data_IF_062386407146
#
_entry.id   IF_062386407146
#
_cell.length_a   1.000
_cell.length_b   1.000
_cell.length_c   1.000
_cell.angle_alpha   90.00
_cell.angle_beta   90.00
_cell.angle_gamma   90.00
#
_symmetry.space_group_name_H-M   'P 1'
#
loop_
_entity.id
_entity.type
_entity.pdbx_description
1 polymer ?
#
# COMPACT_ATOMS: atom_id res chain seq x y z
N UNK A 1 -44.65 -42.24 -7.84
CA UNK A 1 -43.47 -41.95 -7.30
C UNK A 1 -42.56 -42.64 -8.01
N UNK A 2 -41.75 -41.20 -8.45
CA UNK A 2 -40.14 -41.67 -9.02
C UNK A 2 -39.52 -40.70 -8.43
N UNK A 3 -38.90 -40.42 -7.54
CA UNK A 3 -37.59 -39.66 -7.33
C UNK A 3 -36.51 -39.67 -8.41
N UNK A 4 -36.15 -38.28 -8.74
CA UNK A 4 -34.82 -38.61 -9.45
C UNK A 4 -33.87 -36.87 -9.33
N UNK A 5 -33.20 -37.43 -7.92
CA UNK A 5 -32.07 -36.41 -8.13
C UNK A 5 -31.44 -35.26 -9.10
N UNK A 6 -31.45 -34.02 -8.93
CA UNK A 6 -30.41 -32.90 -9.56
C UNK A 6 -29.58 -32.37 -8.61
N UNK A 7 -28.57 -33.18 -9.30
CA UNK A 7 -27.34 -32.66 -8.12
C UNK A 7 -26.89 -31.18 -8.69
N UNK A 8 -27.08 -30.28 -8.19
CA UNK A 8 -26.62 -28.86 -8.86
C UNK A 8 -25.41 -28.75 -8.31
N UNK A 9 -24.41 -29.32 -9.21
CA UNK A 9 -23.05 -28.73 -9.06
C UNK A 9 -23.06 -27.12 -8.91
N UNK A 10 -22.57 -26.64 -7.59
CA UNK A 10 -22.01 -25.19 -6.93
C UNK A 10 -20.35 -25.41 -7.56
N UNK A 11 -20.04 -24.86 -8.96
CA UNK A 11 -18.89 -24.21 -9.15
C UNK A 11 -19.25 -22.76 -9.19
N UNK A 12 -18.18 -23.20 -7.59
CA UNK A 12 -17.48 -21.39 -6.93
C UNK A 12 -16.38 -21.18 -7.55
N UNK A 13 -16.19 -19.95 -8.15
CA UNK A 13 -14.85 -19.64 -8.42
C UNK A 13 -13.69 -19.33 -7.75
N UNK A 14 -12.93 -20.19 -7.74
CA UNK A 14 -11.64 -19.59 -7.18
C UNK A 14 -10.97 -18.57 -7.32
N UNK A 15 -11.30 -17.71 -6.74
CA UNK A 15 -10.44 -16.44 -7.25
C UNK A 15 -9.16 -16.33 -7.20
N UNK A 16 -8.28 -16.86 -8.14
CA UNK A 16 -6.97 -16.72 -8.16
C UNK A 16 -6.67 -15.07 -8.31
N UNK A 17 -6.32 -15.02 -6.39
CA UNK A 17 -5.34 -13.82 -5.74
C UNK A 17 -3.96 -14.23 -6.65
N UNK A 18 -4.09 -12.91 -7.63
CA UNK A 18 -2.48 -12.86 -8.17
C UNK A 18 -1.46 -12.78 -6.79
N UNK A 19 -0.96 -13.67 -6.90
CA UNK A 19 0.17 -14.01 -5.88
C UNK A 19 1.33 -13.51 -6.45
N UNK A 20 0.96 -11.90 -5.59
CA UNK A 20 2.12 -11.11 -5.56
C UNK A 20 3.39 -11.57 -5.41
N UNK A 21 4.49 -12.10 -5.97
CA UNK A 21 6.20 -12.69 -5.57
C UNK A 21 6.85 -11.37 -5.26
N UNK A 22 6.32 -10.53 -3.92
CA UNK A 22 6.64 -9.73 -3.35
C UNK A 22 7.06 -9.93 -2.11
N UNK A 23 7.87 -9.79 -1.31
CA UNK A 23 7.62 -10.42 0.26
C UNK A 23 6.78 -9.02 0.78
N UNK A 24 6.21 -9.85 1.47
CA UNK A 24 5.19 -9.02 2.73
C UNK A 24 6.03 -8.83 3.64
N UNK A 25 5.67 -7.63 4.05
CA UNK A 25 6.23 -6.81 5.64
C UNK A 25 5.21 -6.88 6.62
N UNK A 26 5.36 -7.50 7.87
CA UNK A 26 4.45 -7.59 8.70
C UNK A 26 4.12 -6.37 9.68
N UNK A 27 2.64 -5.91 9.56
CA UNK A 27 3.06 -4.52 10.46
C UNK A 27 1.27 -4.91 11.20
N UNK A 28 1.40 -4.02 12.11
CA UNK A 28 -0.56 -3.97 12.77
C UNK A 28 -1.03 -2.78 12.42
N UNK A 29 -3.03 -2.95 12.99
CA UNK A 29 -3.90 -2.07 12.70
C UNK A 29 -4.25 -1.79 14.01
N UNK A 30 -3.92 -0.86 15.25
CA UNK A 30 -4.28 -0.64 16.28
C UNK A 30 -5.80 0.12 16.34
N UNK A 31 -6.56 -0.02 16.93
CA UNK A 31 -7.70 0.70 17.56
C UNK A 31 -7.09 1.38 18.42
N UNK A 32 -7.82 2.77 19.04
CA UNK A 32 -8.23 3.03 20.48
C UNK A 32 -8.92 2.23 21.27
N UNK A 33 -9.53 1.32 20.88
CA UNK A 33 -10.94 0.52 21.69
C UNK A 33 -9.40 -0.73 22.49
N UNK A 34 -8.48 -0.38 22.20
CA UNK A 34 -7.46 -1.96 22.57
C UNK A 34 -7.67 -3.38 21.36
N UNK A 35 -8.53 -3.38 20.49
CA UNK A 35 -8.44 -4.15 19.20
C UNK A 35 -7.46 -3.88 18.05
N UNK A 36 -6.90 -4.85 17.47
CA UNK A 36 -5.31 -5.00 17.08
C UNK A 36 -5.76 -6.10 16.22
N UNK A 37 -5.15 -5.69 14.16
CA UNK A 37 -5.69 -6.52 13.45
C UNK A 37 -4.47 -6.90 13.01
N UNK A 38 -3.61 -8.01 13.11
CA UNK A 38 -2.54 -8.65 11.52
C UNK A 38 -2.88 -7.63 10.62
N UNK A 39 -1.27 -6.93 10.04
CA UNK A 39 -1.23 -6.35 9.01
C UNK A 39 -0.39 -6.94 8.63
N UNK A 40 -0.22 -6.97 6.49
CA UNK A 40 0.86 -6.83 5.61
C UNK A 40 0.54 -6.12 4.23
N UNK A 41 1.95 -5.61 4.32
CA UNK A 41 2.08 -5.09 3.21
C UNK A 41 3.34 -5.29 2.35
N UNK A 42 2.98 -5.58 0.89
CA UNK A 42 3.89 -5.60 0.19
C UNK A 42 5.45 -5.10 -0.25
N UNK A 43 6.45 -5.42 -0.46
CA UNK A 43 7.46 -4.52 -0.58
C UNK A 43 7.24 -4.56 -2.24
N UNK A 44 6.89 -3.30 -2.84
CA UNK A 44 6.69 -3.44 -4.06
C UNK A 44 7.10 -1.99 -4.52
N UNK A 45 7.62 -1.70 -5.51
CA UNK A 45 7.68 -0.17 -6.13
C UNK A 45 6.31 0.44 -6.32
N UNK A 46 6.04 1.44 -6.02
CA UNK A 46 4.64 2.48 -6.17
C UNK A 46 3.59 2.04 -5.74
N UNK A 47 3.60 0.42 -5.77
CA UNK A 47 2.36 0.12 -5.48
C UNK A 47 2.26 -1.91 -5.68
N UNK A 48 1.37 -2.13 -4.27
CA UNK A 48 1.49 -3.66 -3.97
C UNK A 48 0.22 -3.77 -3.98
N UNK A 49 0.32 -5.31 -2.99
CA UNK A 49 -1.09 -6.27 -2.24
C UNK A 49 -1.01 -5.47 -0.77
N UNK A 50 -2.06 -5.33 0.23
CA UNK A 50 -2.20 -5.69 1.02
C UNK A 50 -3.30 -6.18 1.54
N UNK A 51 -2.69 -6.91 2.71
CA UNK A 51 -3.89 -7.73 3.74
C UNK A 51 -3.58 -7.49 4.61
N UNK A 52 -4.88 -7.50 5.42
CA UNK A 52 -5.02 -7.71 6.86
C UNK A 52 -6.04 -8.39 7.79
N UNK A 53 -5.96 -9.17 8.67
CA UNK A 53 -6.98 -10.16 9.71
C UNK A 53 -7.17 -9.46 10.78
N UNK A 54 -8.65 -9.75 11.23
CA UNK A 54 -9.33 -9.57 12.72
C UNK A 54 -9.32 -10.57 13.09
N UNK A 55 -8.60 -10.81 14.18
CA UNK A 55 -8.34 -11.91 14.93
C UNK A 55 -9.61 -11.98 15.87
N UNK A 56 -10.24 -11.45 16.17
CA UNK A 56 -11.50 -11.50 17.07
C UNK A 56 -12.85 -11.99 16.32
N UNK A 57 -13.01 -11.70 15.17
CA UNK A 57 -13.85 -11.75 14.01
C UNK A 57 -13.19 -12.90 13.03
N UNK A 58 -12.06 -13.15 12.81
CA UNK A 58 -11.86 -13.78 11.61
C UNK A 58 -12.15 -13.40 10.28
N UNK A 59 -12.17 -12.20 10.01
CA UNK A 59 -12.35 -11.42 8.83
C UNK A 59 -11.47 -11.31 8.18
N UNK A 60 -11.37 -11.58 7.00
CA UNK A 60 -10.20 -11.51 5.88
C UNK A 60 -9.69 -9.93 4.82
N UNK A 61 -8.97 -9.17 5.03
CA UNK A 61 -9.16 -8.29 4.38
C UNK A 61 -7.57 -8.20 3.17
N UNK A 62 -8.54 -7.89 2.24
CA UNK A 62 -7.02 -7.98 0.84
C UNK A 62 -8.05 -6.18 0.49
N UNK A 63 -6.62 -5.52 -0.48
CA UNK A 63 -6.36 -4.33 -1.00
C UNK A 63 -5.15 -4.69 -1.53
N UNK A 64 -5.22 -3.10 -2.44
CA UNK A 64 -4.08 -2.75 -2.74
C UNK A 64 -3.65 -1.00 -2.60
N UNK A 65 -2.41 -1.23 -2.26
CA UNK A 65 -2.09 0.16 -1.81
C UNK A 65 -0.98 0.91 -3.35
N UNK A 66 -0.96 2.14 -3.52
CA UNK A 66 -0.51 3.37 -4.23
C UNK A 66 -0.06 4.39 -3.66
N UNK A 67 1.52 4.00 -3.54
CA UNK A 67 2.18 5.18 -2.89
C UNK A 67 2.68 6.24 -4.52
N UNK A 68 3.11 7.46 -4.17
CA UNK A 68 3.03 8.69 -4.57
C UNK A 68 4.49 9.36 -4.23
N UNK A 69 5.76 9.30 -4.40
CA UNK A 69 7.01 9.81 -4.00
C UNK A 69 7.18 11.28 -5.18
N UNK A 70 7.10 12.62 -3.80
CA UNK A 70 7.36 13.73 -4.26
C UNK A 70 8.64 13.90 -5.09
N UNK A 71 9.04 14.35 -6.71
CA UNK A 71 10.15 13.92 -6.76
C UNK A 71 10.54 15.57 -7.10
N UNK A 72 11.54 16.40 -6.84
CA UNK A 72 11.36 17.80 -7.17
C UNK A 72 13.14 17.67 -8.08
N UNK A 73 12.57 17.76 -9.04
CA UNK A 73 13.58 18.64 -10.87
C UNK A 73 14.17 19.62 -9.76
N UNK A 74 15.33 19.96 -9.84
CA UNK A 74 16.29 21.09 -9.70
C UNK A 74 17.31 21.39 -11.28
N UNK A 75 16.89 22.49 -11.98
CA UNK A 75 17.75 22.59 -13.60
C UNK A 75 18.13 23.67 -13.32
N UNK A 76 19.93 23.35 -13.32
CA UNK A 76 20.81 24.98 -13.14
C UNK A 76 21.39 24.92 -14.44
N UNK A 77 21.03 25.88 -15.31
CA UNK A 77 22.27 26.26 -16.45
C UNK A 77 22.92 27.48 -16.29
N UNK A 78 24.38 27.41 -16.20
CA UNK A 78 25.23 28.24 -15.98
C UNK A 78 26.12 28.62 -17.30
N UNK A 79 26.15 29.79 -17.30
CA UNK A 79 27.38 30.55 -18.33
C UNK A 79 28.12 30.91 -17.40
N UNK A 80 29.36 30.49 -17.78
CA UNK A 80 30.48 30.91 -17.18
C UNK A 80 31.58 31.85 -18.32
N UNK A 81 31.69 32.75 -17.96
CA UNK A 81 32.46 34.12 -18.76
C UNK A 81 34.13 34.24 -18.66
N UNK A 82 34.92 34.00 -19.17
CA UNK A 82 36.06 33.69 -18.58
C UNK A 82 36.80 34.53 -19.64
N UNK A 83 37.51 36.13 -19.95
CA UNK A 83 37.98 36.69 -21.17
C UNK A 83 36.85 36.70 -22.04
N UNK A 84 37.29 36.26 -23.31
CA UNK A 84 36.52 35.88 -24.99
C UNK A 84 35.62 34.45 -25.46
N UNK A 85 36.16 33.95 -24.18
CA UNK A 85 35.37 32.45 -23.80
C UNK A 85 34.44 32.24 -23.04
N UNK A 86 32.70 31.57 -23.82
CA UNK A 86 31.95 31.82 -23.24
C UNK A 86 31.94 29.60 -23.16
N UNK A 87 32.00 29.00 -21.84
CA UNK A 87 31.64 28.25 -20.95
C UNK A 87 30.33 28.15 -20.69
N UNK A 88 29.71 27.10 -21.29
CA UNK A 88 27.85 26.64 -21.28
C UNK A 88 28.17 24.91 -20.19
N UNK A 89 27.50 25.58 -19.03
CA UNK A 89 27.55 23.37 -18.08
C UNK A 89 25.96 23.29 -17.79
N UNK A 90 25.74 22.20 -17.87
CA UNK A 90 24.43 21.66 -17.30
C UNK A 90 24.54 21.22 -16.58
N UNK A 91 23.76 21.30 -15.16
CA UNK A 91 23.65 20.92 -14.48
C UNK A 91 22.17 20.42 -13.47
N UNK A 92 21.99 18.82 -13.93
CA UNK A 92 20.63 18.23 -13.45
C UNK A 92 20.96 17.92 -12.19
N UNK A 93 20.15 18.50 -11.35
CA UNK A 93 20.06 17.58 -9.47
C UNK A 93 18.51 17.42 -9.52
N UNK A 94 18.67 16.27 -9.18
CA UNK A 94 16.92 15.13 -8.88
C UNK A 94 16.89 15.01 -7.21
N UNK A 95 15.97 15.66 -6.37
CA UNK A 95 15.88 15.37 -5.20
C UNK A 95 14.30 14.37 -4.77
N UNK A 96 14.95 13.34 -4.14
CA UNK A 96 13.80 12.00 -4.40
C UNK A 96 13.47 11.87 -3.26
N UNK A 97 12.31 12.58 -2.76
CA UNK A 97 12.14 12.06 -1.15
C UNK A 97 12.11 10.01 -0.84
N UNK A 98 12.99 9.69 0.19
CA UNK A 98 12.81 8.92 0.81
C UNK A 98 11.54 8.33 1.13
N UNK A 99 10.34 9.53 1.47
CA UNK A 99 9.34 8.94 1.92
C UNK A 99 8.29 8.80 0.77
N UNK A 100 7.08 8.22 0.69
CA UNK A 100 6.40 8.16 -0.26
C UNK A 100 4.85 8.61 0.43
N UNK A 101 3.97 9.19 0.32
CA UNK A 101 2.41 9.25 1.11
C UNK A 101 1.77 7.69 0.24
N UNK A 102 0.78 7.10 0.26
CA UNK A 102 0.42 6.33 -0.15
C UNK A 102 -1.01 5.60 0.47
N UNK A 103 -1.89 5.24 -0.32
CA UNK A 103 -3.41 5.29 -0.06
C UNK A 103 -3.51 3.66 -0.26
N UNK A 104 -4.43 3.26 0.52
CA UNK A 104 -4.97 1.92 0.16
C UNK A 104 -6.55 1.47 0.90
N UNK A 105 -6.83 0.58 0.05
CA UNK A 105 -8.30 0.40 0.32
C UNK A 105 -8.21 -1.44 0.40
N UNK A 106 -8.99 -1.89 1.45
CA UNK A 106 -8.83 -3.15 1.71
C UNK A 106 -10.63 -3.56 1.57
N UNK A 107 -10.81 -4.62 0.77
CA UNK A 107 -12.27 -5.40 0.93
C UNK A 107 -12.78 -6.15 2.20
N UNK A 108 -13.25 -6.23 2.72
CA UNK A 108 -13.45 -7.77 3.89
C UNK A 108 -14.22 -8.56 3.56
N UNK A 109 -13.61 -9.73 3.61
CA UNK A 109 -14.78 -10.92 3.09
C UNK A 109 -16.54 -10.91 3.93
N UNK A 110 -16.55 -10.19 4.78
CA UNK A 110 -17.53 -10.18 5.55
C UNK A 110 -18.16 -8.86 5.37
N UNK A 111 -17.92 -7.70 4.94
CA UNK A 111 -18.45 -6.76 4.13
C UNK A 111 -17.43 -5.50 5.11
N UNK A 112 -16.60 -5.52 5.94
CA UNK A 112 -16.54 -4.14 6.55
C UNK A 112 -15.35 -3.72 5.11
N UNK A 113 -14.87 -2.52 5.15
CA UNK A 113 -13.96 -2.09 4.46
C UNK A 113 -13.21 -1.33 5.08
N UNK A 114 -11.69 -1.34 4.78
CA UNK A 114 -10.93 -0.21 5.81
C UNK A 114 -10.20 0.66 4.41
N UNK A 115 -10.67 1.84 5.10
CA UNK A 115 -9.58 3.25 3.64
C UNK A 115 -8.18 3.70 4.61
N UNK A 116 -7.47 3.40 4.36
CA UNK A 116 -5.71 3.68 4.66
C UNK A 116 -5.04 4.70 3.96
N UNK A 117 -4.75 5.73 5.27
CA UNK A 117 -3.61 6.81 4.22
C UNK A 117 -2.18 6.52 5.19
N UNK A 118 -1.29 6.09 4.56
CA UNK A 118 0.21 5.65 5.03
C UNK A 118 1.46 6.66 4.16
N UNK A 119 2.55 6.66 5.44
CA UNK A 119 3.63 7.41 5.41
C UNK A 119 4.33 5.93 4.82
N UNK A 120 5.32 6.07 3.66
CA UNK A 120 6.41 4.50 3.11
C UNK A 120 7.62 5.51 3.91
N UNK A 121 8.30 4.69 4.02
CA UNK A 121 9.85 5.47 3.81
C UNK A 121 10.88 4.38 3.21
N UNK A 122 10.99 4.40 1.89
CA UNK A 122 12.14 3.78 1.24
C UNK A 122 13.09 3.35 1.34
N UNK A 123 13.68 2.71 2.29
CA UNK A 123 15.01 2.21 3.00
C UNK A 123 14.91 0.88 2.67
N UNK A 124 16.23 -0.15 3.35
CA UNK A 124 16.37 -1.20 3.08
C UNK A 124 15.19 -1.92 3.70
N UNK A 125 15.40 -1.51 4.45
CA UNK A 125 14.15 -1.68 5.31
C UNK A 125 12.71 -1.10 5.60
N UNK A 126 11.64 -1.10 4.70
CA UNK A 126 10.83 -0.49 4.48
C UNK A 126 9.88 -0.46 5.54
N UNK A 127 9.85 1.00 6.50
CA UNK A 127 8.71 0.81 7.41
C UNK A 127 7.89 2.35 7.24
N UNK A 128 6.72 1.79 7.82
CA UNK A 128 5.55 3.31 7.94
C UNK A 128 4.84 3.13 8.72
N UNK A 129 3.92 4.47 8.28
CA UNK A 129 3.14 4.59 9.56
C UNK A 129 1.75 5.46 9.12
N UNK A 130 0.92 5.53 9.21
CA UNK A 130 -0.82 5.73 8.95
C UNK A 130 -1.38 5.43 9.73
N UNK A 131 -3.11 5.64 8.59
CA UNK A 131 -4.28 5.92 9.87
C UNK A 131 -5.50 5.09 9.04
N UNK A 132 -6.09 4.38 9.54
CA UNK A 132 -7.17 3.56 8.85
C UNK A 132 -8.47 3.69 9.30
N UNK A 133 -9.60 3.61 8.74
CA UNK A 133 -11.02 4.03 9.06
C UNK A 133 -11.78 2.82 8.37
N UNK A 134 -12.38 2.23 9.57
CA UNK A 134 -13.64 1.32 8.36
C UNK A 134 -14.95 1.81 8.22
N UNK A 135 -15.60 1.17 7.51
CA UNK A 135 -16.69 1.81 6.56
C UNK A 135 -18.27 2.17 7.85
N UNK A 136 -17.71 1.76 9.42
CA UNK A 136 -18.33 1.99 10.16
C UNK A 136 -17.84 3.29 11.40
N UNK A 137 -17.23 3.99 10.81
CA UNK A 137 -16.09 5.36 11.35
C UNK A 137 -15.24 5.02 12.65
N UNK A 138 -14.84 3.45 13.07
CA UNK A 138 -13.63 3.11 13.50
C UNK A 138 -12.30 3.79 13.32
N UNK A 139 -11.74 3.79 13.66
CA UNK A 139 -10.24 4.15 13.41
C UNK A 139 -8.74 3.56 13.75
N UNK A 140 -8.17 3.24 13.04
CA UNK A 140 -6.77 2.18 13.56
C UNK A 140 -5.48 3.56 13.48
N UNK A 141 -4.76 2.79 13.80
CA UNK A 141 -3.07 3.45 13.85
C UNK A 141 -2.49 2.60 13.20
N UNK A 142 -2.05 2.81 12.08
CA UNK A 142 -0.92 1.70 11.10
C UNK A 142 0.17 1.54 11.63
N UNK A 143 0.88 0.34 11.56
CA UNK A 143 2.78 0.72 11.65
C UNK A 143 3.06 -0.33 11.08
N UNK A 144 4.24 -0.32 10.70
CA UNK A 144 4.83 -1.25 9.59
C UNK A 144 6.23 -1.67 9.51
#
# INVERSE_FOLDING_TARGET
MRAKLSLVLFSAGALAGCVSNGTMLPGTLASQNGRTLSFEIEKAPRSGAVRATDPVTGEQFAGQYTGIVETVSAHSNGFATAGNATAFGFRRSTVVSSVADANAFLNGDKGTMLTCTMKIENDITPHGIGQCQDNKGVNYQLQF
#
